data_IF_785243327580
#
_entry.id   IF_785243327580
#
_cell.length_a   1.000
_cell.length_b   1.000
_cell.length_c   1.000
_cell.angle_alpha   90.00
_cell.angle_beta   90.00
_cell.angle_gamma   90.00
#
_symmetry.space_group_name_H-M   'P 1'
#
loop_
_entity.id
_entity.type
_entity.pdbx_description
1 polymer ?
#
# COMPACT_ATOMS: atom_id res chain seq x y z
N UNK A 1 21.50 10.66 -15.81
CA UNK A 1 21.76 10.84 -14.08
C UNK A 1 20.14 10.87 -13.20
N UNK A 2 18.84 11.44 -13.95
CA UNK A 2 17.97 11.10 -12.91
C UNK A 2 17.64 9.44 -13.10
N UNK A 3 17.31 8.59 -13.80
CA UNK A 3 17.17 7.53 -14.25
C UNK A 3 17.88 6.53 -12.80
N UNK A 4 18.73 6.94 -12.30
CA UNK A 4 20.05 6.43 -11.16
C UNK A 4 19.07 6.22 -10.18
N UNK A 5 18.52 7.67 -9.68
CA UNK A 5 17.61 8.05 -8.67
C UNK A 5 15.87 7.36 -8.51
N UNK A 6 15.28 7.62 -9.71
CA UNK A 6 14.13 6.65 -9.80
C UNK A 6 14.36 4.72 -9.83
N UNK A 7 15.78 4.85 -9.95
CA UNK A 7 16.26 2.71 -9.92
C UNK A 7 16.46 2.90 -8.26
N UNK A 8 16.34 3.83 -7.75
CA UNK A 8 17.15 3.64 -5.95
C UNK A 8 15.27 3.45 -5.30
N UNK A 9 14.28 3.85 -6.26
CA UNK A 9 12.80 3.75 -5.39
C UNK A 9 11.80 2.21 -5.93
N UNK A 10 12.98 1.93 -7.42
CA UNK A 10 12.74 0.72 -7.41
C UNK A 10 12.96 -0.70 -6.82
N UNK A 11 12.97 -0.25 -5.54
CA UNK A 11 13.27 -0.94 -4.23
C UNK A 11 12.20 -2.53 -3.70
N UNK A 12 11.24 -2.29 -4.63
CA UNK A 12 10.30 -3.42 -4.81
C UNK A 12 10.79 -4.84 -5.26
N UNK A 13 11.50 -4.13 -6.13
CA UNK A 13 12.25 -5.55 -7.22
C UNK A 13 13.05 -6.50 -6.19
N UNK A 14 13.97 -6.07 -5.25
CA UNK A 14 14.68 -7.09 -4.59
C UNK A 14 13.77 -8.01 -3.41
N UNK A 15 13.28 -6.75 -3.06
CA UNK A 15 12.34 -7.87 -1.76
C UNK A 15 11.40 -8.54 -2.70
N UNK A 16 10.76 -8.20 -3.85
CA UNK A 16 9.78 -8.69 -5.13
C UNK A 16 10.93 -10.34 -4.75
N UNK A 17 12.48 -10.41 -5.43
CA UNK A 17 12.92 -11.73 -5.64
C UNK A 17 13.02 -12.69 -4.80
N UNK A 18 13.10 -11.96 -3.46
CA UNK A 18 12.61 -12.59 -2.46
C UNK A 18 11.38 -13.37 -1.93
N UNK A 19 10.45 -12.80 -2.43
CA UNK A 19 9.04 -13.38 -2.00
C UNK A 19 8.87 -14.21 -3.15
N UNK A 20 9.17 -14.03 -4.37
CA UNK A 20 8.57 -14.63 -5.57
C UNK A 20 9.28 -15.91 -5.39
N UNK A 21 9.82 -16.74 -4.41
CA UNK A 21 9.52 -18.30 -4.44
C UNK A 21 8.52 -18.71 -3.56
N UNK A 22 7.39 -17.93 -2.86
CA UNK A 22 6.33 -18.26 -1.93
C UNK A 22 4.95 -17.70 -2.80
N UNK A 23 4.79 -17.02 -3.91
CA UNK A 23 3.06 -17.14 -4.44
C UNK A 23 3.42 -17.06 -5.60
N UNK A 24 3.50 -17.90 -6.70
CA UNK A 24 3.07 -17.26 -8.08
C UNK A 24 2.81 -16.66 -8.59
N UNK A 25 1.17 -16.60 -7.89
CA UNK A 25 0.32 -15.43 -8.78
C UNK A 25 0.91 -13.90 -8.45
N UNK A 26 1.20 -13.69 -6.87
CA UNK A 26 1.96 -12.41 -6.43
C UNK A 26 3.52 -12.18 -6.88
N UNK A 27 4.11 -12.93 -7.69
CA UNK A 27 5.29 -12.92 -8.23
C UNK A 27 4.77 -12.46 -9.30
N UNK A 28 3.77 -13.14 -10.86
CA UNK A 28 3.66 -12.75 -11.86
C UNK A 28 2.80 -11.27 -11.79
N UNK A 29 2.35 -10.85 -11.19
CA UNK A 29 1.87 -9.37 -10.84
C UNK A 29 3.27 -8.19 -10.48
N UNK A 30 4.16 -8.53 -9.53
CA UNK A 30 5.45 -7.65 -9.28
C UNK A 30 6.29 -8.08 -10.24
N UNK A 31 6.67 -8.88 -10.99
CA UNK A 31 7.47 -8.56 -12.92
C UNK A 31 6.36 -7.57 -13.52
N UNK A 32 5.04 -8.15 -13.81
CA UNK A 32 4.57 -7.40 -14.60
C UNK A 32 4.32 -5.95 -14.14
N UNK A 33 4.50 -5.80 -12.86
CA UNK A 33 4.61 -4.25 -12.24
C UNK A 33 5.57 -3.41 -12.52
N UNK A 34 6.55 -4.32 -11.89
CA UNK A 34 8.36 -4.30 -12.84
C UNK A 34 8.63 -3.41 -13.91
N UNK A 35 8.26 -4.61 -15.29
CA UNK A 35 8.14 -4.42 -15.94
C UNK A 35 7.30 -2.83 -16.47
N UNK A 36 6.00 -2.28 -16.45
CA UNK A 36 5.03 -1.39 -16.67
C UNK A 36 6.02 -0.69 -16.11
N UNK A 37 6.32 -0.12 -14.93
CA UNK A 37 7.32 0.61 -14.14
C UNK A 37 8.52 0.98 -14.71
N UNK A 38 9.14 0.37 -15.40
CA UNK A 38 10.58 0.59 -16.09
C UNK A 38 9.78 1.32 -17.40
N UNK A 39 8.89 1.02 -17.96
CA UNK A 39 8.24 1.19 -19.47
C UNK A 39 8.08 3.26 -18.73
N UNK A 40 6.88 3.53 -17.94
CA UNK A 40 6.55 4.27 -17.40
C UNK A 40 7.81 5.35 -16.98
N UNK A 41 9.21 5.16 -16.40
CA UNK A 41 10.34 5.74 -15.74
C UNK A 41 11.13 5.77 -16.91
N UNK A 42 11.09 4.91 -18.11
CA UNK A 42 11.35 5.54 -19.22
C UNK A 42 11.18 6.30 -20.29
N UNK A 43 9.63 6.56 -20.35
CA UNK A 43 9.07 7.53 -21.19
C UNK A 43 9.12 8.91 -20.78
N UNK A 44 9.56 10.06 -21.40
CA UNK A 44 9.55 11.65 -20.52
C UNK A 44 8.44 12.31 -20.93
N UNK A 45 6.91 12.15 -21.11
CA UNK A 45 5.90 12.01 -20.75
C UNK A 45 4.63 11.38 -19.69
N UNK A 46 3.84 11.88 -19.39
CA UNK A 46 2.72 11.38 -18.15
C UNK A 46 2.00 10.82 -19.37
N UNK A 47 0.80 9.32 -19.07
CA UNK A 47 0.07 9.47 -20.19
C UNK A 47 -1.13 9.42 -19.20
N UNK A 48 -2.23 10.34 -19.47
CA UNK A 48 -3.65 10.26 -18.91
C UNK A 48 -3.95 9.95 -19.88
N UNK A 49 -5.08 9.35 -19.96
CA UNK A 49 -6.34 8.33 -21.02
C UNK A 49 -7.34 9.34 -20.91
N UNK A 50 -7.74 10.47 -22.33
CA UNK A 50 -9.03 11.23 -22.43
C UNK A 50 -10.14 10.80 -21.77
N UNK A 51 -10.92 8.98 -21.33
CA UNK A 51 -11.80 8.85 -20.81
C UNK A 51 -11.63 9.19 -19.16
N UNK A 52 -10.14 9.68 -18.47
CA UNK A 52 -10.48 9.78 -17.39
C UNK A 52 -11.01 11.07 -16.77
N UNK A 53 -11.67 11.20 -15.55
CA UNK A 53 -12.21 12.52 -15.12
C UNK A 53 -11.54 13.02 -14.01
N UNK A 54 -10.48 14.01 -14.16
CA UNK A 54 -9.49 14.83 -13.41
C UNK A 54 -10.15 16.32 -13.24
N UNK A 55 -10.48 16.92 -12.04
CA UNK A 55 -10.89 17.34 -11.58
C UNK A 55 -9.50 19.07 -11.63
N UNK A 56 -10.21 20.27 -12.40
CA UNK A 56 -9.49 21.19 -12.47
C UNK A 56 -8.54 21.81 -11.14
N UNK A 57 -9.41 21.30 -9.73
CA UNK A 57 -8.92 21.77 -8.82
C UNK A 57 -7.71 20.76 -7.72
N UNK A 58 -7.35 19.64 -9.25
CA UNK A 58 -6.37 18.28 -8.64
C UNK A 58 -4.79 18.68 -9.76
N UNK A 59 -3.88 18.26 -8.49
CA UNK A 59 -2.24 18.71 -9.55
C UNK A 59 -2.13 17.34 -9.38
N UNK A 60 -1.02 17.14 -10.68
CA UNK A 60 -0.23 15.98 -11.55
C UNK A 60 0.94 16.25 -11.72
N UNK A 61 1.61 16.00 -10.93
CA UNK A 61 3.22 15.96 -11.03
C UNK A 61 3.85 14.66 -11.17
N UNK A 62 5.65 15.52 -12.40
CA UNK A 62 5.50 14.24 -12.74
C UNK A 62 5.36 13.22 -14.01
N UNK A 63 5.96 12.00 -13.30
CA UNK A 63 5.91 11.10 -14.83
C UNK A 63 4.47 10.36 -14.21
N UNK A 64 3.17 10.16 -14.81
CA UNK A 64 1.72 9.17 -14.38
C UNK A 64 1.64 8.34 -15.59
N UNK A 65 1.18 7.15 -15.13
CA UNK A 65 -0.27 6.53 -15.94
C UNK A 65 -0.99 6.11 -15.75
N UNK A 66 -2.02 7.29 -15.80
CA UNK A 66 -3.68 7.43 -16.10
C UNK A 66 -4.67 6.41 -17.07
N UNK A 67 -5.08 5.23 -16.12
CA UNK A 67 -6.09 4.69 -17.15
C UNK A 67 -7.47 5.40 -17.43
N UNK A 68 -8.20 4.81 -18.64
CA UNK A 68 -10.34 5.15 -18.81
C UNK A 68 -10.44 5.29 -17.23
N UNK A 69 -11.71 5.79 -17.28
CA UNK A 69 -12.34 5.63 -16.42
C UNK A 69 -11.81 5.89 -14.61
N UNK A 70 -10.58 6.53 -14.50
CA UNK A 70 -10.47 6.47 -13.42
C UNK A 70 -11.10 8.24 -12.76
N UNK A 71 -10.97 8.35 -11.96
CA UNK A 71 -11.50 10.11 -11.52
C UNK A 71 -10.50 10.18 -10.26
N UNK A 72 -10.37 11.75 -10.53
CA UNK A 72 -9.10 12.32 -9.65
C UNK A 72 -10.38 13.38 -9.08
N UNK A 73 -10.64 13.44 -8.08
CA UNK A 73 -11.65 14.70 -6.92
C UNK A 73 -10.73 15.82 -7.11
N UNK A 74 -11.36 17.09 -6.61
CA UNK A 74 -10.93 18.27 -6.22
C UNK A 74 -9.75 17.61 -5.20
N UNK A 75 -8.51 19.08 -4.85
CA UNK A 75 -7.35 18.72 -4.24
C UNK A 75 -6.65 17.70 -4.42
N UNK A 76 -6.93 16.56 -4.54
CA UNK A 76 -5.89 15.54 -4.92
C UNK A 76 -4.53 15.83 -5.23
N UNK A 77 -4.06 15.46 -4.94
CA UNK A 77 -2.44 15.59 -5.34
C UNK A 77 -1.93 14.01 -5.96
N UNK A 78 -1.26 14.02 -7.32
CA UNK A 78 -0.62 12.61 -7.91
C UNK A 78 1.14 13.20 -8.48
N UNK A 79 2.10 12.70 -7.15
CA UNK A 79 3.41 13.04 -7.68
C UNK A 79 4.28 11.71 -8.10
N UNK A 80 4.50 11.68 -9.58
CA UNK A 80 4.68 10.73 -10.13
C UNK A 80 6.23 10.10 -9.47
N UNK A 81 6.56 8.94 -10.33
CA UNK A 81 5.62 7.94 -11.03
C UNK A 81 4.90 7.29 -10.12
N UNK A 82 3.99 7.67 -10.58
CA UNK A 82 2.45 6.50 -10.17
C UNK A 82 1.71 5.73 -11.44
N UNK A 83 1.24 4.88 -11.20
CA UNK A 83 0.27 3.81 -12.13
C UNK A 83 -1.09 4.11 -11.34
N UNK A 84 -2.29 4.47 -12.00
CA UNK A 84 -3.53 4.16 -11.50
C UNK A 84 -4.19 3.48 -12.77
N UNK A 85 -4.84 2.17 -12.59
CA UNK A 85 -5.56 1.60 -12.75
C UNK A 85 -7.27 1.99 -13.30
N UNK A 86 -7.65 1.83 -14.60
CA UNK A 86 -8.93 1.84 -14.76
C UNK A 86 -10.20 1.48 -13.39
N UNK A 87 -11.11 2.23 -13.49
CA UNK A 87 -11.92 2.49 -12.77
C UNK A 87 -11.70 3.07 -11.11
N UNK A 88 -10.87 3.33 -11.31
CA UNK A 88 -10.36 3.64 -9.63
C UNK A 88 -10.67 5.10 -9.57
N UNK A 89 -11.05 5.52 -8.29
CA UNK A 89 -11.19 6.48 -7.32
C UNK A 89 -10.09 6.76 -6.69
N UNK A 90 -9.51 8.15 -7.15
CA UNK A 90 -8.70 9.19 -6.15
C UNK A 90 -9.73 10.09 -5.86
N UNK A 91 -10.04 10.19 -4.07
CA UNK A 91 -11.05 11.34 -3.53
C UNK A 91 -10.04 12.26 -2.97
N UNK A 92 -11.09 13.52 -2.84
CA UNK A 92 -10.66 14.59 -2.51
C UNK A 92 -10.09 14.61 -1.52
N UNK A 93 -8.56 15.67 -2.01
CA UNK A 93 -7.07 15.46 -0.79
C UNK A 93 -6.81 14.42 -0.46
N UNK A 94 -6.97 13.11 -1.38
CA UNK A 94 -5.64 12.21 -1.31
C UNK A 94 -4.69 12.67 -2.36
N UNK A 95 -3.63 12.01 -1.17
CA UNK A 95 -1.92 12.03 -2.13
C UNK A 95 -1.07 11.16 -2.21
N UNK A 96 -1.38 10.64 -3.40
CA UNK A 96 -0.63 9.32 -4.22
C UNK A 96 0.97 9.96 -4.49
N UNK A 97 1.85 9.13 -4.32
CA UNK A 97 3.42 9.45 -4.57
C UNK A 97 4.46 8.29 -4.53
N UNK A 98 5.36 8.61 -5.07
CA UNK A 98 6.85 8.27 -4.91
C UNK A 98 7.05 6.53 -5.43
N UNK A 99 6.29 6.71 -6.65
CA UNK A 99 6.44 4.64 -7.17
C UNK A 99 4.82 4.05 -6.55
N UNK A 100 3.98 4.72 -6.33
CA UNK A 100 3.02 3.98 -6.15
C UNK A 100 2.19 3.70 -7.04
N UNK A 101 1.37 2.05 -7.12
CA UNK A 101 0.93 1.73 -8.17
C UNK A 101 -0.50 1.15 -7.34
N UNK A 102 -1.50 1.46 -8.20
CA UNK A 102 -3.10 2.00 -7.45
C UNK A 102 -3.48 0.94 -9.08
N UNK A 103 -4.39 -0.34 -8.61
CA UNK A 103 -4.86 -1.43 -9.16
C UNK A 103 -6.64 -0.94 -9.53
N UNK A 104 -7.06 -1.45 -10.57
CA UNK A 104 -8.43 -1.35 -11.09
C UNK A 104 -9.75 -1.02 -9.77
N UNK A 105 -10.34 -0.35 -10.61
CA UNK A 105 -11.90 -0.07 -9.10
C UNK A 105 -11.25 0.28 -7.99
N UNK A 106 -10.33 0.48 -7.86
CA UNK A 106 -9.99 0.90 -5.89
C UNK A 106 -10.43 2.11 -5.62
N UNK A 107 -10.15 2.20 -4.46
CA UNK A 107 -10.93 3.59 -4.25
C UNK A 107 -9.58 3.99 -3.15
N UNK A 108 -8.89 5.35 -3.40
CA UNK A 108 -8.02 6.01 -2.67
C UNK A 108 -8.81 7.29 -1.78
N UNK A 109 -10.01 7.12 -0.51
CA UNK A 109 -10.49 8.04 -0.49
C UNK A 109 -10.18 9.17 0.37
N UNK A 110 -10.73 10.28 0.81
CA UNK A 110 -10.31 11.36 1.26
C UNK A 110 -9.09 11.65 1.96
N UNK A 111 -8.33 12.07 2.14
CA UNK A 111 -7.49 12.61 2.54
C UNK A 111 -6.58 11.25 3.31
N UNK A 112 -6.40 10.07 2.45
CA UNK A 112 -5.70 9.45 1.89
C UNK A 112 -4.49 9.54 1.86
N UNK A 113 -3.24 9.41 2.12
CA UNK A 113 -1.88 9.07 1.90
C UNK A 113 -1.23 7.72 1.28
N UNK A 114 -0.46 7.78 -0.02
CA UNK A 114 -0.24 6.76 -0.52
C UNK A 114 1.63 6.58 -1.25
N UNK A 115 2.23 6.07 -0.38
CA UNK A 115 3.50 6.33 -0.59
C UNK A 115 4.36 4.55 -0.91
N UNK A 116 4.98 5.26 -1.87
CA UNK A 116 5.42 4.20 -2.38
C UNK A 116 4.93 2.73 -2.59
N UNK A 117 3.93 2.45 -2.93
CA UNK A 117 3.07 0.89 -2.02
C UNK A 117 2.59 0.44 -3.25
N UNK A 118 1.65 -0.91 -3.29
CA UNK A 118 1.06 -1.61 -4.16
C UNK A 118 -0.12 -1.69 -3.55
N UNK A 119 -1.39 -0.97 -4.04
CA UNK A 119 -2.38 -1.76 -3.86
C UNK A 119 -3.31 -2.12 -4.87
N UNK A 120 -3.78 -3.16 -4.88
CA UNK A 120 -4.27 -4.11 -5.48
C UNK A 120 -5.73 -3.90 -6.39
N UNK A 121 -6.42 -4.66 -7.20
CA UNK A 121 -7.60 -4.40 -7.42
C UNK A 121 -8.71 -4.42 -6.83
N UNK A 122 -9.85 -3.54 -6.83
CA UNK A 122 -10.46 -3.58 -6.03
C UNK A 122 -10.93 -3.71 -4.55
N UNK A 123 -9.54 -3.08 -4.26
CA UNK A 123 -9.32 -2.49 -2.97
C UNK A 123 -9.49 -0.89 -2.18
N UNK A 124 -10.26 -0.79 -0.83
CA UNK A 124 -10.57 0.31 -0.31
C UNK A 124 -10.14 0.68 0.34
N UNK A 125 -9.08 2.00 0.51
CA UNK A 125 -8.23 2.61 0.94
C UNK A 125 -9.64 4.17 1.71
N UNK A 126 -10.21 3.99 3.02
CA UNK A 126 -11.32 4.52 2.93
C UNK A 126 -10.84 6.08 3.23
N UNK A 127 -10.55 6.53 4.73
CA UNK A 127 -10.41 8.04 4.36
C UNK A 127 -9.37 8.38 5.75
N UNK A 128 -8.98 9.56 5.29
CA UNK A 128 -8.12 9.78 6.31
C UNK A 128 -6.26 8.67 6.71
N UNK A 129 -6.63 7.41 5.64
CA UNK A 129 -5.51 6.42 5.74
C UNK A 129 -3.67 6.92 5.42
N UNK A 130 -2.81 6.44 5.97
CA UNK A 130 -1.42 6.53 5.52
C UNK A 130 -1.26 4.85 4.92
N UNK A 131 -0.95 4.95 4.04
CA UNK A 131 -0.12 3.39 3.01
C UNK A 131 1.25 3.44 2.39
N UNK A 132 2.34 3.34 3.54
CA UNK A 132 3.67 3.48 3.19
C UNK A 132 4.47 2.22 2.92
N UNK A 133 5.44 2.51 2.15
CA UNK A 133 6.05 1.17 1.52
C UNK A 133 5.25 -0.13 1.47
N UNK A 134 4.16 -0.57 1.55
CA UNK A 134 3.18 -1.61 1.82
C UNK A 134 3.01 -2.34 0.42
N UNK A 135 2.60 -3.64 0.32
CA UNK A 135 1.73 -4.31 -0.19
C UNK A 135 0.25 -4.57 0.45
N UNK A 136 -0.91 -4.37 -0.40
CA UNK A 136 -2.25 -4.72 0.03
C UNK A 136 -2.73 -5.48 -1.34
N UNK A 137 -3.26 -6.20 -1.13
CA UNK A 137 -3.90 -7.24 -1.84
C UNK A 137 -5.25 -6.85 -2.53
N UNK A 138 -5.47 -7.73 -3.12
CA UNK A 138 -7.07 -7.77 -3.54
C UNK A 138 -8.53 -7.29 -2.95
N UNK A 139 -9.10 -6.81 -3.37
CA UNK A 139 -10.45 -6.69 -2.35
C UNK A 139 -10.57 -6.22 -0.44
N UNK A 140 -8.85 -5.57 -0.33
CA UNK A 140 -8.97 -5.09 1.28
C UNK A 140 -9.81 -4.45 1.29
N UNK A 141 -10.43 -4.07 2.37
CA UNK A 141 -10.84 -2.57 3.20
C UNK A 141 -10.05 -2.23 3.89
N UNK A 142 -9.18 -0.93 4.38
CA UNK A 142 -9.25 0.11 5.39
C UNK A 142 -10.23 0.94 5.74
N UNK A 143 -10.73 0.67 6.91
CA UNK A 143 -11.53 1.76 7.80
C UNK A 143 -10.94 3.13 7.78
N UNK A 144 -11.49 3.63 8.24
CA UNK A 144 -10.69 5.54 8.66
C UNK A 144 -9.54 5.41 9.45
N UNK A 145 -8.71 6.13 9.44
CA UNK A 145 -7.40 6.06 10.12
C UNK A 145 -6.75 4.88 10.36
N UNK A 146 -6.84 3.97 9.98
CA UNK A 146 -6.20 2.75 9.61
C UNK A 146 -4.67 3.14 8.64
N UNK A 147 -3.34 2.45 9.19
CA UNK A 147 -2.70 2.94 8.45
C UNK A 147 -1.35 1.50 8.22
N UNK A 148 -0.31 2.28 7.75
CA UNK A 148 0.79 1.33 8.18
C UNK A 148 2.10 2.06 8.48
N UNK A 149 2.62 1.77 9.72
CA UNK A 149 4.54 1.82 9.62
C UNK A 149 5.49 1.57 8.32
N UNK A 150 6.29 2.32 7.94
CA UNK A 150 7.88 1.47 7.23
C UNK A 150 8.81 1.72 7.94
N UNK A 151 8.87 2.83 9.41
CA UNK A 151 9.88 2.82 9.94
C UNK A 151 9.71 2.80 11.55
N UNK A 152 10.99 1.87 12.13
CA UNK A 152 10.83 2.25 13.70
C UNK A 152 11.87 3.55 14.05
N UNK A 153 11.02 3.76 14.86
CA UNK A 153 12.14 5.03 15.67
C UNK A 153 13.02 4.62 16.88
N UNK A 154 12.89 3.64 16.84
CA UNK A 154 14.21 3.84 18.13
C UNK A 154 15.59 2.35 17.43
N UNK A 155 15.43 2.54 15.95
CA UNK A 155 16.49 2.31 15.07
C UNK A 155 17.84 3.19 14.77
N UNK A 156 18.93 2.69 14.63
CA UNK A 156 20.33 3.05 14.47
C UNK A 156 20.23 3.56 13.17
N UNK A 157 20.22 4.83 12.89
CA UNK A 157 20.76 5.38 11.50
C UNK A 157 22.10 5.52 11.09
N UNK A 158 22.32 5.21 9.88
CA UNK A 158 23.69 5.41 9.91
C UNK A 158 23.83 7.23 8.97
N UNK A 159 25.05 7.04 8.87
CA UNK A 159 25.38 8.60 8.28
C UNK A 159 24.78 8.30 7.33
N UNK A 160 24.26 7.58 6.05
CA UNK A 160 24.16 7.86 4.98
C UNK A 160 22.27 7.90 4.62
N UNK A 161 21.81 7.49 5.55
CA UNK A 161 20.54 7.81 6.24
C UNK A 161 19.94 6.09 6.22
N UNK A 162 20.61 4.98 5.86
CA UNK A 162 20.81 3.66 6.30
C UNK A 162 20.24 2.95 7.74
N UNK A 163 19.12 2.36 7.87
CA UNK A 163 19.16 1.97 9.00
C UNK A 163 19.09 0.42 9.04
N UNK A 164 18.80 -0.53 9.99
CA UNK A 164 18.54 -2.26 9.81
C UNK A 164 17.13 -1.93 8.95
N UNK A 165 17.85 -3.45 8.55
CA UNK A 165 17.45 -4.36 7.56
C UNK A 165 15.99 -4.42 7.70
N UNK A 166 14.98 -4.61 7.55
CA UNK A 166 13.89 -4.97 8.08
C UNK A 166 13.33 -6.76 7.54
N UNK A 167 12.69 -7.21 8.44
CA UNK A 167 12.24 -8.74 8.11
C UNK A 167 10.63 -8.95 7.94
N UNK A 168 10.53 -9.79 7.03
CA UNK A 168 9.07 -10.41 6.48
C UNK A 168 9.20 -11.61 7.05
N UNK A 169 8.01 -12.29 7.36
CA UNK A 169 7.46 -13.48 7.23
C UNK A 169 6.41 -13.84 6.47
N UNK A 170 7.00 -14.75 5.70
CA UNK A 170 5.95 -15.25 4.31
C UNK A 170 6.11 -17.11 4.57
N UNK A 171 4.61 -17.55 4.59
CA UNK A 171 4.61 -18.70 4.95
C UNK A 171 5.39 -19.54 6.05
N UNK A 172 5.38 -19.20 7.31
CA UNK A 172 6.23 -19.18 8.41
C UNK A 172 7.91 -19.57 8.10
N UNK A 173 8.73 -18.60 6.90
CA UNK A 173 9.90 -18.83 6.56
C UNK A 173 10.13 -16.90 6.69
N UNK A 174 11.12 -16.68 7.21
CA UNK A 174 11.47 -15.69 7.44
C UNK A 174 12.30 -14.86 6.56
N UNK A 175 12.15 -13.86 5.47
CA UNK A 175 12.77 -13.27 4.47
C UNK A 175 13.41 -11.82 5.14
N UNK A 176 15.01 -11.44 4.78
CA UNK A 176 15.80 -10.51 5.31
C UNK A 176 15.60 -9.32 4.35
N UNK A 177 15.12 -8.47 4.30
CA UNK A 177 15.12 -7.46 3.01
C UNK A 177 16.08 -6.09 3.11
N UNK A 178 16.32 -6.39 2.39
CA UNK A 178 17.86 -5.16 1.68
C UNK A 178 17.83 -3.72 1.89
N UNK A 179 16.16 -3.45 2.40
CA UNK A 179 15.86 -2.15 3.04
C UNK A 179 15.50 -1.98 4.42
N UNK A 180 15.81 -1.24 4.72
CA UNK A 180 15.61 -0.39 6.14
C UNK A 180 13.87 -0.06 6.20
N UNK A 181 13.38 0.32 5.50
CA UNK A 181 12.13 0.97 5.77
C UNK A 181 11.37 -0.18 4.79
N UNK A 182 10.30 -0.65 5.17
CA UNK A 182 9.21 -1.44 5.09
C UNK A 182 7.97 -1.44 5.74
N UNK A 183 7.04 -1.15 5.01
CA UNK A 183 5.63 -1.36 5.83
C UNK A 183 5.10 -2.42 5.73
N UNK A 184 3.83 -2.68 5.35
CA UNK A 184 3.11 -4.40 6.20
C UNK A 184 2.57 -5.05 4.33
N UNK A 185 2.52 -6.16 4.59
CA UNK A 185 1.72 -7.25 3.85
C UNK A 185 0.48 -7.72 4.02
N UNK A 186 -0.68 -6.95 3.33
CA UNK A 186 -2.09 -7.59 3.72
C UNK A 186 -2.78 -8.14 2.49
N UNK A 187 -2.75 -9.49 2.79
CA UNK A 187 -3.50 -10.27 2.07
C UNK A 187 -4.85 -10.68 1.42
N UNK A 188 -5.10 -10.66 0.08
CA UNK A 188 -6.61 -10.81 -0.13
C UNK A 188 -7.33 -10.75 0.64
N UNK A 189 -8.44 -9.62 0.65
CA UNK A 189 -9.82 -10.10 1.16
C UNK A 189 -9.82 -9.32 2.86
N UNK A 190 -8.04 -8.96 3.22
CA UNK A 190 -8.31 -8.34 4.69
C UNK A 190 -8.97 -6.90 4.96
N UNK A 191 -9.26 -7.11 5.86
CA UNK A 191 -10.42 -6.02 6.67
C UNK A 191 -9.43 -5.02 7.72
N UNK A 192 -9.29 -4.63 7.78
CA UNK A 192 -8.45 -3.83 8.64
C UNK A 192 -9.68 -2.03 9.46
N UNK A 193 -9.79 -2.50 10.28
CA UNK A 193 -10.21 -1.81 10.85
C UNK A 193 -10.30 -0.53 11.77
N UNK A 194 -10.83 0.20 11.82
CA UNK A 194 -10.70 2.29 12.22
C UNK A 194 -9.62 1.89 13.70
N UNK A 195 -8.85 2.97 13.14
CA UNK A 195 -7.84 3.42 13.96
C UNK A 195 -6.91 2.68 14.43
N UNK A 196 -6.93 1.24 13.43
CA UNK A 196 -5.68 0.55 13.90
C UNK A 196 -4.23 0.79 12.76
N UNK A 197 -3.08 0.36 13.85
CA UNK A 197 -2.01 0.40 12.91
C UNK A 197 -1.16 -1.08 12.91
N UNK A 198 -0.60 -1.05 11.76
CA UNK A 198 0.54 -1.83 11.42
C UNK A 198 1.93 -1.45 11.62
N UNK A 199 2.77 -2.41 12.22
CA UNK A 199 4.26 -2.22 12.69
C UNK A 199 4.90 -2.24 11.25
N UNK A 200 5.91 -2.11 11.20
CA UNK A 200 6.73 -2.45 10.30
C UNK A 200 7.16 -4.01 9.66
N UNK A 201 7.13 -4.52 8.79
CA UNK A 201 7.28 -5.99 8.40
C UNK A 201 6.36 -7.11 8.62
N UNK A 202 5.11 -6.73 9.68
CA UNK A 202 3.72 -6.94 9.48
C UNK A 202 2.95 -7.93 8.40
N UNK A 203 2.88 -8.92 8.26
CA UNK A 203 2.52 -9.28 7.14
C UNK A 203 1.02 -10.47 7.55
N UNK A 204 -0.15 -10.15 7.52
CA UNK A 204 -1.22 -10.27 7.46
C UNK A 204 -1.51 -11.88 5.98
N UNK A 205 -1.51 -12.85 6.25
CA UNK A 205 -2.35 -13.82 5.46
C UNK A 205 -3.92 -13.52 4.43
N UNK A 206 -4.56 -14.34 3.94
CA UNK A 206 -6.01 -13.50 3.15
C UNK A 206 -6.85 -14.25 4.12
N UNK A 207 -8.00 -12.77 4.02
CA UNK A 207 -8.99 -12.57 4.83
C UNK A 207 -9.22 -12.63 6.45
N UNK A 208 -8.24 -11.95 7.08
CA UNK A 208 -7.38 -11.76 7.74
C UNK A 208 -8.62 -10.66 8.44
N UNK A 209 -9.07 -10.79 9.41
CA UNK A 209 -9.78 -9.59 10.13
C UNK A 209 -9.08 -8.98 11.25
N UNK A 210 -8.65 -7.59 11.48
CA UNK A 210 -8.36 -6.82 12.07
C UNK A 210 -9.32 -5.87 12.97
N UNK A 211 -10.06 -5.94 13.87
CA UNK A 211 -10.80 -5.32 14.55
C UNK A 211 -10.42 -3.64 14.86
N UNK A 212 -10.98 -2.79 15.02
CA UNK A 212 -10.81 -1.48 15.40
C UNK A 212 -9.83 -1.22 16.59
N UNK A 213 -9.34 -0.02 16.12
CA UNK A 213 -8.28 0.39 17.58
C UNK A 213 -7.10 -0.94 18.37
N UNK A 214 -6.77 -1.59 17.19
CA UNK A 214 -5.59 -2.53 17.57
C UNK A 214 -4.21 -1.91 17.05
N UNK A 215 -3.06 -2.22 18.28
CA UNK A 215 -1.64 -2.05 17.48
C UNK A 215 -1.36 -3.29 16.92
N UNK A 216 -1.01 -3.43 15.73
CA UNK A 216 -0.64 -4.85 15.08
C UNK A 216 1.14 -5.13 15.12
N UNK A 217 1.72 -5.81 15.81
CA UNK A 217 2.89 -5.95 15.60
C UNK A 217 4.02 -6.89 15.01
N UNK A 218 4.93 -6.68 14.66
CA UNK A 218 5.55 -7.39 13.51
C UNK A 218 5.08 -9.53 13.83
N UNK A 219 5.55 -9.35 12.32
CA UNK A 219 5.10 -10.68 12.48
C UNK A 219 4.53 -11.30 11.46
N UNK A 220 3.87 -12.78 10.87
CA UNK A 220 3.42 -13.43 10.08
C UNK A 220 1.73 -14.05 10.72
N UNK A 221 0.30 -13.13 10.49
CA UNK A 221 -0.38 -13.61 10.61
C UNK A 221 -1.13 -14.92 9.91
N UNK A 222 -1.56 -15.76 9.75
CA UNK A 222 -1.88 -16.87 9.02
C UNK A 222 -3.47 -16.46 8.23
N UNK A 223 -3.56 -17.14 7.24
CA UNK A 223 -5.11 -17.04 6.13
C UNK A 223 -5.84 -16.91 7.86
N UNK A 224 -7.33 -15.99 7.42
CA UNK A 224 -8.29 -16.39 8.25
C UNK A 224 -8.17 -15.78 9.62
N UNK A 225 -6.86 -15.10 10.34
CA UNK A 225 -6.74 -14.64 11.38
C UNK A 225 -7.79 -13.58 11.78
N UNK A 226 -8.35 -13.44 12.83
CA UNK A 226 -8.96 -12.47 13.52
C UNK A 226 -8.03 -11.92 14.91
N UNK A 227 -8.37 -10.65 14.82
CA UNK A 227 -7.35 -10.04 15.72
C UNK A 227 -7.78 -9.10 16.08
N UNK A 228 -8.30 -9.43 17.95
CA UNK A 228 -9.25 -8.49 18.44
C UNK A 228 -8.30 -7.94 19.91
N UNK A 229 -9.02 -7.34 21.25
CA UNK A 229 -8.42 -7.56 22.29
C UNK A 229 -9.02 -8.24 22.84
N UNK A 230 -8.59 -8.98 23.72
CA UNK A 230 -9.33 -9.90 24.83
C UNK A 230 -10.30 -9.13 25.58
N UNK A 231 -11.39 -9.81 25.91
CA UNK A 231 -12.43 -9.29 26.04
C UNK A 231 -13.56 -8.36 25.13
N UNK A 232 -13.07 -8.17 23.88
CA UNK A 232 -14.06 -7.48 22.53
C UNK A 232 -15.37 -7.80 22.59
N UNK A 233 -15.77 -9.16 22.75
CA UNK A 233 -17.07 -9.44 22.22
C UNK A 233 -18.15 -9.59 23.76
N UNK A 234 -17.03 -9.59 25.10
CA UNK A 234 -17.83 -9.33 26.15
C UNK A 234 -18.32 -7.88 26.61
N UNK A 235 -17.70 -6.76 25.92
CA UNK A 235 -18.38 -5.64 26.50
C UNK A 235 -20.07 -5.23 25.59
N UNK A 236 -20.64 -6.03 25.31
CA UNK A 236 -21.64 -5.90 24.39
C UNK A 236 -22.85 -6.22 25.50
N UNK A 237 -22.95 -5.01 26.79
CA UNK A 237 -24.17 -5.25 27.69
C UNK A 237 -25.66 -5.12 26.62
N UNK A 238 -26.70 -6.13 26.33
CA UNK A 238 -27.77 -6.48 26.13
C UNK A 238 -28.13 -5.71 27.14
N UNK A 239 -29.21 -4.09 27.14
CA UNK A 239 -30.30 -2.89 27.19
C UNK A 239 -31.05 -3.68 26.42
N UNK A 240 -31.74 -4.71 27.69
CA UNK A 240 -33.03 -5.05 27.48
C UNK A 240 -33.45 -4.07 27.89
N UNK A 241 -34.43 -3.55 26.85
CA UNK A 241 -35.60 -2.92 26.92
C UNK A 241 -36.58 -2.83 27.96
#
# INVERSE_FOLDING_TARGET
>A
MPIKKALCQLVWIEAIKEISSVNAELVSFLENFEREYKVLTGTEKPYISKKAHISDQAEIEGLVYIEDDVTVQPFAHIKGPVIIRKGTLIGKSAFVRDGTYIGRYTIIGHSSEIINSIVMDHSSIAHFNTITKSIVGNYVNFSSYASTSSFNLNESITDNGDGVKKRIFLNQKEFVLTQHKFGSIVGDGGRIGAYSMMYPGVTLGRNCLVLPHLMIREGFYPDNTELYLKDYYSHTIERKR
#
